data_IF_805671135702
#
_entry.id   IF_805671135702
#
_cell.length_a   1.000
_cell.length_b   1.000
_cell.length_c   1.000
_cell.angle_alpha   90.00
_cell.angle_beta   90.00
_cell.angle_gamma   90.00
#
_symmetry.space_group_name_H-M   'P 1'
#
loop_
_entity.id
_entity.type
_entity.pdbx_description
1 polymer ?
#
# COMPACT_ATOMS: atom_id res chain seq x y z
N UNK A 1 -18.05 -16.12 -31.73
CA UNK A 1 -17.13 -15.93 -32.60
C UNK A 1 -15.94 -15.42 -31.64
N UNK A 2 -15.19 -14.90 -31.72
CA UNK A 2 -13.66 -14.73 -30.96
C UNK A 2 -13.76 -13.81 -30.78
N UNK A 3 -13.86 -13.29 -29.51
CA UNK A 3 -13.48 -11.50 -29.04
C UNK A 3 -12.65 -10.78 -29.82
N UNK A 4 -12.67 -9.59 -30.31
CA UNK A 4 -11.00 -8.86 -30.60
C UNK A 4 -10.63 -9.10 -29.66
N UNK A 5 -9.06 -8.84 -29.71
CA UNK A 5 -8.14 -8.44 -28.34
C UNK A 5 -7.24 -7.06 -28.67
N UNK A 6 -6.94 -6.84 -27.39
CA UNK A 6 -6.31 -5.80 -27.81
C UNK A 6 -4.86 -5.60 -26.80
N UNK A 7 -3.73 -5.43 -27.02
CA UNK A 7 -2.60 -5.96 -26.48
C UNK A 7 -1.25 -5.08 -26.99
N UNK A 8 -0.43 -4.59 -25.70
CA UNK A 8 0.42 -3.94 -26.10
C UNK A 8 1.86 -4.81 -25.46
N UNK A 9 2.69 -4.42 -25.61
CA UNK A 9 3.89 -5.29 -25.08
C UNK A 9 5.00 -4.14 -24.27
N UNK A 10 5.77 -4.64 -23.18
CA UNK A 10 6.09 -3.56 -22.51
C UNK A 10 7.86 -4.49 -22.74
N UNK A 11 8.69 -3.79 -23.38
CA UNK A 11 10.38 -4.13 -23.64
C UNK A 11 11.16 -3.78 -22.51
N UNK A 12 12.00 -5.22 -21.86
CA UNK A 12 12.19 -5.06 -20.30
C UNK A 12 13.90 -4.76 -20.34
N UNK A 13 14.17 -4.49 -21.95
CA UNK A 13 15.78 -4.34 -22.30
C UNK A 13 16.70 -5.41 -22.21
N UNK A 14 16.20 -6.60 -21.79
CA UNK A 14 17.11 -7.99 -22.05
C UNK A 14 16.66 -8.93 -22.87
N UNK A 15 15.65 -8.59 -23.39
CA UNK A 15 15.18 -9.86 -24.62
C UNK A 15 13.79 -10.09 -23.46
N UNK A 16 13.68 -10.11 -22.36
CA UNK A 16 12.40 -10.20 -21.84
C UNK A 16 11.59 -9.45 -22.19
N UNK A 17 10.26 -9.54 -22.10
CA UNK A 17 9.11 -8.95 -22.45
C UNK A 17 7.76 -8.82 -21.32
N UNK A 18 7.35 -8.10 -21.20
CA UNK A 18 5.72 -8.12 -20.29
C UNK A 18 4.82 -7.59 -21.25
N UNK A 19 3.57 -8.06 -21.43
CA UNK A 19 2.69 -8.17 -22.39
C UNK A 19 1.50 -7.69 -21.38
N UNK A 20 0.28 -6.53 -21.95
CA UNK A 20 -1.15 -6.29 -21.18
C UNK A 20 -1.61 -6.56 -22.43
N UNK A 21 -2.77 -7.04 -22.32
CA UNK A 21 -4.56 -7.63 -23.02
C UNK A 21 -5.58 -7.51 -21.98
N UNK A 22 -6.24 -7.59 -23.05
CA UNK A 22 -8.20 -6.97 -22.99
C UNK A 22 -9.07 -7.06 -24.02
N UNK A 23 -10.08 -7.54 -23.29
CA UNK A 23 -11.24 -7.60 -24.44
C UNK A 23 -11.75 -9.10 -24.76
N UNK A 24 -10.85 -10.14 -23.93
CA UNK A 24 -11.02 -11.78 -24.12
C UNK A 24 -11.78 -12.04 -22.94
N UNK A 25 -11.49 -11.84 -21.82
CA UNK A 25 -11.94 -12.10 -20.45
C UNK A 25 -12.86 -11.03 -19.73
N UNK A 26 -13.54 -11.52 -18.46
CA UNK A 26 -13.80 -10.50 -17.30
C UNK A 26 -14.87 -9.53 -18.32
N UNK A 27 -15.42 -9.74 -19.39
CA UNK A 27 -15.91 -8.59 -19.73
C UNK A 27 -16.86 -7.73 -19.33
N UNK A 28 -17.97 -8.32 -18.17
CA UNK A 28 -18.21 -7.45 -17.31
C UNK A 28 -17.99 -7.02 -16.28
N UNK A 29 -16.52 -6.77 -16.02
CA UNK A 29 -16.33 -5.77 -14.74
C UNK A 29 -15.81 -5.10 -15.62
N UNK A 30 -15.57 -3.74 -14.55
CA UNK A 30 -15.52 -2.88 -14.99
C UNK A 30 -14.34 -2.32 -15.83
N UNK A 31 -13.04 -2.61 -15.33
CA UNK A 31 -11.88 -3.08 -16.33
C UNK A 31 -11.21 -4.64 -15.64
N UNK A 32 -10.84 -5.06 -16.80
CA UNK A 32 -9.91 -6.36 -16.86
C UNK A 32 -8.91 -6.49 -17.92
N UNK A 33 -7.82 -7.12 -17.03
CA UNK A 33 -6.36 -7.06 -17.93
C UNK A 33 -5.76 -8.38 -17.58
N UNK A 34 -5.26 -9.10 -18.87
CA UNK A 34 -4.13 -10.32 -18.57
C UNK A 34 -2.63 -9.07 -18.72
N UNK A 35 -1.81 -10.21 -17.51
CA UNK A 35 -0.63 -9.43 -17.86
C UNK A 35 0.66 -10.68 -17.75
N UNK A 36 1.08 -11.15 -19.01
CA UNK A 36 1.59 -11.87 -18.99
C UNK A 36 3.58 -11.31 -19.33
N UNK A 37 4.08 -12.00 -18.75
CA UNK A 37 5.92 -12.78 -18.78
C UNK A 37 5.88 -13.95 -18.88
N UNK A 38 6.62 -14.34 -19.83
CA UNK A 38 7.07 -15.89 -20.39
C UNK A 38 5.57 -16.63 -20.46
N UNK A 39 5.30 -17.64 -19.61
CA UNK A 39 4.91 -18.36 -18.83
C UNK A 39 3.91 -18.13 -17.85
N UNK A 40 4.05 -17.10 -16.77
CA UNK A 40 3.45 -16.52 -16.05
C UNK A 40 2.44 -15.80 -16.30
N UNK A 41 0.87 -15.71 -15.81
CA UNK A 41 -0.08 -15.03 -16.07
C UNK A 41 -0.63 -14.48 -15.25
N UNK A 42 -1.14 -13.21 -15.42
CA UNK A 42 -2.17 -12.59 -14.33
C UNK A 42 -3.30 -11.94 -14.62
N UNK A 43 -4.71 -12.37 -14.20
CA UNK A 43 -5.82 -11.76 -14.63
C UNK A 43 -6.29 -11.28 -13.69
N UNK A 44 -5.79 -9.89 -13.75
CA UNK A 44 -6.70 -8.40 -12.94
C UNK A 44 -8.11 -7.98 -13.50
N UNK A 45 -9.14 -7.98 -12.78
CA UNK A 45 -10.18 -7.65 -12.83
C UNK A 45 -10.77 -6.48 -11.98
N UNK A 46 -11.49 -5.30 -11.98
CA UNK A 46 -11.73 -4.37 -10.80
C UNK A 46 -13.18 -3.96 -11.30
N UNK A 47 -14.20 -3.92 -10.04
CA UNK A 47 -15.29 -3.56 -9.98
C UNK A 47 -15.58 -2.33 -9.00
N UNK A 48 -16.70 -1.26 -8.76
CA UNK A 48 -16.59 -0.23 -8.03
C UNK A 48 -18.31 -0.44 -8.29
N UNK A 49 -18.85 0.06 -6.98
CA UNK A 49 -20.14 0.76 -7.47
C UNK A 49 -20.19 2.08 -7.52
N UNK A 50 -21.61 2.17 -8.47
CA UNK A 50 -22.09 3.40 -8.97
C UNK A 50 -22.52 4.66 -7.88
N UNK A 51 -23.09 3.46 -6.61
CA UNK A 51 -23.49 4.77 -5.56
C UNK A 51 -21.89 4.40 -4.46
N UNK A 52 -21.94 6.03 -3.60
CA UNK A 52 -21.43 6.10 -2.74
C UNK A 52 -22.24 5.07 -1.62
N UNK A 53 -21.04 4.81 -0.49
CA UNK A 53 -21.52 4.06 0.27
C UNK A 53 -21.78 4.55 1.73
N UNK A 54 -22.47 4.42 2.61
CA UNK A 54 -22.57 5.85 3.96
C UNK A 54 -21.44 5.99 4.80
N UNK A 55 -19.99 5.18 4.33
CA UNK A 55 -19.25 4.90 5.22
C UNK A 55 -18.16 6.48 5.31
N UNK A 56 -17.18 6.82 6.27
CA UNK A 56 -16.44 7.80 6.51
C UNK A 56 -15.16 8.05 5.29
N UNK A 57 -14.21 6.59 4.67
CA UNK A 57 -13.54 6.42 4.11
C UNK A 57 -13.51 5.23 2.76
N UNK A 58 -12.10 5.20 2.49
CA UNK A 58 -12.12 4.53 1.17
C UNK A 58 -12.52 3.18 1.03
N UNK A 59 -13.53 2.22 0.72
CA UNK A 59 -13.83 1.09 1.54
C UNK A 59 -13.30 0.22 -0.10
N UNK A 60 -11.74 0.09 -0.14
CA UNK A 60 -10.79 -0.55 -1.13
C UNK A 60 -10.52 -1.74 -0.58
N UNK A 61 -10.98 -2.93 -1.61
CA UNK A 61 -10.18 -4.39 -1.29
C UNK A 61 -8.91 -5.31 -2.14
N UNK A 62 -8.12 -5.01 -1.88
CA UNK A 62 -7.04 -5.42 -3.01
C UNK A 62 -7.26 -6.84 -2.54
N UNK A 63 -7.31 -8.26 -3.51
CA UNK A 63 -7.57 -9.15 -3.12
C UNK A 63 -6.31 -10.19 -4.10
N UNK A 64 -5.17 -10.58 -3.90
CA UNK A 64 -4.44 -11.10 -5.02
C UNK A 64 -4.60 -12.56 -4.53
N UNK A 65 -4.78 -13.15 -5.90
CA UNK A 65 -4.66 -14.99 -5.38
C UNK A 65 -4.07 -16.18 -6.13
N UNK A 66 -3.33 -17.25 -5.77
CA UNK A 66 -2.42 -17.87 -6.54
C UNK A 66 -3.21 -19.04 -6.27
N UNK A 67 -3.78 -19.62 -7.68
CA UNK A 67 -4.67 -20.95 -7.62
C UNK A 67 -3.53 -22.12 -8.41
N UNK A 68 -3.40 -23.44 -7.12
CA UNK A 68 -2.38 -24.06 -7.49
C UNK A 68 -3.12 -25.16 -8.80
N UNK A 69 -3.98 -24.69 -9.58
CA UNK A 69 -4.11 -25.16 -10.95
C UNK A 69 -3.33 -23.97 -11.99
N UNK A 70 -2.89 -23.17 -11.48
CA UNK A 70 -1.56 -22.06 -12.40
C UNK A 70 -0.78 -22.98 -12.45
N UNK A 71 0.05 -23.97 -11.43
CA UNK A 71 0.95 -24.85 -11.82
C UNK A 71 0.79 -26.41 -12.00
N UNK A 72 -0.28 -26.63 -12.21
CA UNK A 72 -0.99 -27.91 -12.34
C UNK A 72 -0.89 -28.48 -11.34
N UNK A 73 -1.30 -27.97 -9.99
CA UNK A 73 -0.45 -28.80 -8.87
C UNK A 73 -1.99 -28.61 -7.93
N UNK A 74 -2.55 -29.52 -7.06
CA UNK A 74 -3.48 -29.81 -6.01
C UNK A 74 -3.23 -29.13 -4.90
N UNK A 75 -3.83 -28.48 -4.17
CA UNK A 75 -3.39 -27.99 -2.78
C UNK A 75 -3.38 -28.65 -1.90
N UNK A 76 -2.18 -28.47 -0.88
CA UNK A 76 -1.87 -29.11 -0.15
C UNK A 76 -2.68 -29.62 1.20
N UNK A 77 -2.91 -30.32 2.00
CA UNK A 77 -3.87 -30.59 2.93
C UNK A 77 -5.29 -31.43 2.87
N UNK A 78 -6.28 -31.53 3.58
CA UNK A 78 -7.25 -32.47 3.77
C UNK A 78 -8.68 -31.79 2.60
N UNK A 79 -8.36 -30.43 2.79
CA UNK A 79 -9.64 -30.38 1.64
C UNK A 79 -9.27 -29.77 0.67
N UNK A 80 -8.10 -29.84 -0.18
CA UNK A 80 -7.75 -30.66 -1.45
C UNK A 80 -8.41 -29.01 -2.26
N UNK A 81 -8.06 -27.89 -1.34
CA UNK A 81 -8.94 -26.31 -2.28
C UNK A 81 -8.27 -25.29 -1.46
N UNK A 82 -8.40 -24.45 -2.10
CA UNK A 82 -7.38 -23.06 -1.72
C UNK A 82 -8.55 -22.45 -0.51
N UNK A 83 -7.34 -22.21 0.56
CA UNK A 83 -8.59 -21.11 1.89
C UNK A 83 -7.89 -19.82 2.02
N UNK A 84 -7.59 -19.71 3.28
CA UNK A 84 -7.47 -18.04 3.16
C UNK A 84 -5.76 -17.79 2.79
N UNK A 85 -5.87 -16.29 2.65
CA UNK A 85 -4.43 -16.43 1.84
C UNK A 85 -3.13 -16.45 2.53
N UNK A 86 -2.16 -17.12 2.08
CA UNK A 86 -0.73 -17.01 2.37
C UNK A 86 -0.28 -15.60 2.97
N UNK A 87 0.75 -15.73 3.68
CA UNK A 87 1.47 -14.45 3.72
C UNK A 87 2.13 -13.98 2.63
N UNK A 88 2.56 -14.40 1.83
CA UNK A 88 3.16 -13.80 0.65
C UNK A 88 1.98 -12.99 -0.25
N UNK A 89 0.71 -13.84 -0.30
CA UNK A 89 -0.35 -13.13 -1.00
C UNK A 89 -0.95 -11.74 -0.64
N UNK A 90 -0.94 -12.13 1.17
CA UNK A 90 -1.43 -10.40 1.88
C UNK A 90 -0.46 -9.71 1.86
N UNK A 91 1.27 -9.87 1.27
CA UNK A 91 1.76 -8.73 0.96
C UNK A 91 1.85 -8.48 -0.04
N UNK A 92 1.62 -9.47 -0.85
CA UNK A 92 1.75 -8.85 -1.98
C UNK A 92 0.41 -7.93 -2.04
N UNK A 93 -0.70 -8.37 -1.66
CA UNK A 93 -2.21 -7.19 -1.94
C UNK A 93 -1.88 -6.05 -1.23
N UNK A 94 -0.77 -6.18 -0.48
CA UNK A 94 -0.50 -4.98 0.78
C UNK A 94 0.58 -3.56 -0.30
N UNK A 95 1.12 -4.32 -0.73
CA UNK A 95 2.17 -3.34 -1.36
C UNK A 95 1.20 -2.58 -3.02
N UNK A 96 0.24 -3.69 -4.10
CA UNK A 96 -0.43 -2.68 -4.76
C UNK A 96 -1.17 -1.92 -3.92
N UNK A 97 -2.06 -1.99 -2.81
CA UNK A 97 -2.99 -1.49 -2.16
C UNK A 97 -2.12 0.11 -1.65
N UNK A 98 -0.91 0.04 -0.94
CA UNK A 98 -0.39 1.07 -0.62
C UNK A 98 -0.03 2.26 -1.97
N UNK A 99 -0.23 1.39 -2.97
CA UNK A 99 0.44 2.66 -4.55
C UNK A 99 -1.20 2.51 -5.05
N UNK A 100 -1.89 1.86 -4.97
CA UNK A 100 -3.30 2.61 -5.33
C UNK A 100 -4.07 3.73 -4.91
N UNK A 101 -4.00 3.74 -3.41
CA UNK A 101 -5.37 3.82 -2.37
C UNK A 101 -4.97 5.63 -2.30
N UNK A 102 -3.96 6.12 -2.69
CA UNK A 102 -4.02 7.55 -2.65
C UNK A 102 -3.94 8.32 -3.76
N UNK A 103 -4.17 7.08 -5.03
CA UNK A 103 -5.26 8.05 -6.01
C UNK A 103 -6.21 7.71 -6.62
N UNK A 104 -7.04 7.75 -5.92
CA UNK A 104 -8.11 7.78 -5.55
C UNK A 104 -9.03 8.88 -4.93
N UNK A 105 -9.92 10.11 -5.33
CA UNK A 105 -9.90 11.06 -4.82
C UNK A 105 -10.43 10.95 -3.53
N UNK A 106 -10.05 11.49 -2.29
CA UNK A 106 -10.78 11.69 -0.86
C UNK A 106 -11.98 11.00 -0.41
N UNK A 107 -12.93 11.96 -1.14
CA UNK A 107 -13.95 11.68 -1.17
C UNK A 107 -14.34 10.35 -1.79
N UNK A 108 -14.45 9.84 -2.34
CA UNK A 108 -14.48 8.09 -2.80
C UNK A 108 -14.88 7.22 -2.16
N UNK A 109 -15.99 7.19 -1.96
CA UNK A 109 -16.26 5.89 -0.55
C UNK A 109 -17.50 4.57 -1.74
N UNK A 110 -17.80 4.77 -2.76
CA UNK A 110 -17.74 3.61 -3.42
C UNK A 110 -16.85 2.51 -3.13
N UNK A 111 -17.44 1.50 -2.75
CA UNK A 111 -17.13 0.40 -2.50
C UNK A 111 -16.17 -0.42 -4.19
N UNK A 112 -15.00 -0.20 -3.61
CA UNK A 112 -13.95 -0.98 -4.50
C UNK A 112 -13.29 -2.59 -4.45
N UNK A 113 -13.24 -3.27 -5.36
CA UNK A 113 -12.78 -4.19 -5.35
C UNK A 113 -11.69 -4.36 -6.93
N UNK A 114 -10.44 -4.99 -6.13
CA UNK A 114 -9.36 -5.12 -7.20
C UNK A 114 -8.87 -6.66 -6.90
N UNK A 115 -9.38 -7.41 -7.67
CA UNK A 115 -9.16 -8.80 -7.92
C UNK A 115 -7.67 -9.44 -8.88
N UNK A 116 -6.86 -9.41 -8.48
CA UNK A 116 -5.64 -10.29 -9.17
C UNK A 116 -5.36 -11.64 -8.87
N UNK A 117 -5.36 -12.58 -10.21
CA UNK A 117 -5.38 -13.70 -9.85
C UNK A 117 -4.13 -14.63 -10.98
N UNK A 118 -3.02 -15.14 -10.61
CA UNK A 118 -2.00 -16.04 -10.84
C UNK A 118 -2.92 -16.89 -11.87
N UNK A 119 -3.12 -17.05 -12.62
CA UNK A 119 -3.51 -18.01 -13.66
C UNK A 119 -2.56 -19.14 -14.54
N UNK A 120 -1.49 -18.84 -14.74
CA UNK A 120 -0.15 -19.32 -15.24
C UNK A 120 0.66 -19.33 -14.78
N UNK A 121 1.90 -20.56 -13.85
CA UNK A 121 2.90 -19.99 -13.66
C UNK A 121 4.19 -20.03 -14.55
N UNK A 122 5.20 -19.68 -13.94
CA UNK A 122 6.20 -19.42 -14.77
C UNK A 122 7.58 -19.51 -13.61
N UNK A 123 8.56 -20.76 -13.46
CA UNK A 123 9.51 -20.71 -12.12
C UNK A 123 10.43 -19.76 -12.76
N UNK A 124 10.96 -18.97 -13.63
CA UNK A 124 11.65 -17.82 -13.99
C UNK A 124 10.88 -16.25 -14.10
N UNK A 125 10.28 -16.12 -13.74
CA UNK A 125 9.03 -15.19 -13.55
C UNK A 125 8.41 -15.00 -12.42
N UNK A 126 8.45 -13.61 -11.40
CA UNK A 126 8.11 -13.63 -10.24
C UNK A 126 6.81 -13.16 -10.29
N UNK A 127 5.49 -13.61 -9.97
CA UNK A 127 4.19 -12.79 -10.28
C UNK A 127 3.49 -11.89 -9.45
N UNK A 128 3.95 -11.44 -8.21
CA UNK A 128 3.74 -10.28 -7.37
C UNK A 128 4.59 -8.83 -8.10
N UNK A 129 5.69 -9.23 -8.96
CA UNK A 129 6.38 -7.58 -9.41
C UNK A 129 5.59 -7.40 -10.82
N UNK A 130 4.13 -7.78 -11.20
CA UNK A 130 3.25 -7.79 -12.14
C UNK A 130 1.88 -7.65 -11.45
N UNK A 131 2.15 -7.68 -10.06
CA UNK A 131 0.70 -7.25 -9.50
C UNK A 131 0.35 -5.89 -9.33
N UNK A 132 0.91 -4.86 -9.77
CA UNK A 132 0.83 -3.23 -9.37
C UNK A 132 0.52 -2.75 -10.73
N UNK A 133 1.24 -3.68 -11.87
CA UNK A 133 0.67 -3.72 -13.44
C UNK A 133 -0.33 -4.10 -13.68
N UNK A 134 -0.89 -5.03 -13.34
CA UNK A 134 -2.09 -5.50 -13.33
C UNK A 134 -3.02 -5.14 -13.28
N UNK A 135 -2.89 -4.27 -12.14
CA UNK A 135 -4.41 -3.85 -11.30
C UNK A 135 -4.32 -2.22 -11.80
N UNK A 136 -3.50 -1.43 -12.19
CA UNK A 136 -3.67 -0.25 -12.58
C UNK A 136 -3.55 -0.76 -14.16
N UNK A 137 -3.55 -1.55 -14.80
CA UNK A 137 -3.91 -1.76 -15.71
C UNK A 137 -5.70 -1.80 -16.35
N UNK A 138 -6.17 -2.96 -15.56
CA UNK A 138 -7.29 -2.87 -15.13
C UNK A 138 -8.15 -1.53 -14.73
N UNK A 139 -7.60 -0.96 -13.76
CA UNK A 139 -8.31 0.49 -13.68
C UNK A 139 -8.05 1.22 -14.46
N UNK A 140 -7.35 1.92 -15.72
CA UNK A 140 -7.16 2.60 -16.92
C UNK A 140 -8.19 1.68 -17.53
N UNK A 141 -8.63 0.85 -18.01
CA UNK A 141 -9.94 0.41 -18.71
C UNK A 141 -10.94 0.70 -18.17
N UNK A 142 -11.04 0.72 -16.65
CA UNK A 142 -12.64 1.38 -16.26
C UNK A 142 -12.89 3.08 -16.42
N UNK A 143 -14.06 3.14 -15.87
CA UNK A 143 -14.24 4.55 -15.52
C UNK A 143 -14.26 5.29 -14.08
N UNK A 144 -13.50 4.27 -13.49
CA UNK A 144 -13.13 4.78 -11.76
C UNK A 144 -12.18 6.29 -12.26
N UNK A 145 -12.84 7.08 -10.98
CA UNK A 145 -11.83 7.97 -11.04
C UNK A 145 -10.67 8.20 -9.85
N UNK A 146 -9.69 8.01 -10.80
CA UNK A 146 -8.04 7.64 -10.49
C UNK A 146 -7.14 8.52 -11.03
N UNK A 147 -6.41 9.14 -10.15
CA UNK A 147 -5.78 10.38 -10.80
C UNK A 147 -4.48 9.95 -11.87
N UNK A 148 -4.00 8.93 -11.85
CA UNK A 148 -2.98 8.73 -12.98
C UNK A 148 -2.63 7.11 -12.80
N UNK A 149 -2.11 6.74 -13.99
CA UNK A 149 -1.67 5.32 -13.82
C UNK A 149 -0.30 5.05 -13.21
N UNK A 150 -0.04 3.94 -12.13
CA UNK A 150 0.87 3.44 -11.43
C UNK A 150 1.35 2.60 -12.60
N UNK A 151 2.93 1.84 -12.00
CA UNK A 151 3.63 0.28 -12.17
C UNK A 151 4.05 -0.33 -10.90
N UNK A 152 4.11 -1.34 -10.65
CA UNK A 152 5.35 -1.79 -9.35
C UNK A 152 6.46 -2.69 -10.18
N UNK A 153 7.96 -2.37 -9.54
CA UNK A 153 8.89 -2.99 -10.68
C UNK A 153 10.18 -3.47 -9.31
N UNK A 154 9.80 -4.57 -9.44
CA UNK A 154 11.84 -5.07 -8.59
C UNK A 154 12.70 -4.90 -9.23
N UNK A 155 13.63 -4.39 -8.52
CA UNK A 155 14.94 -4.33 -8.69
C UNK A 155 15.70 -5.15 -7.92
N UNK A 156 16.71 -5.65 -8.63
CA UNK A 156 17.87 -6.58 -8.19
C UNK A 156 19.01 -5.38 -8.66
N UNK A 157 20.77 -6.41 -7.98
CA UNK A 157 21.41 -6.06 -8.54
C UNK A 157 22.62 -7.41 -8.32
N UNK A 158 23.16 -7.68 -9.68
CA UNK A 158 24.12 -8.95 -10.02
C UNK A 158 25.38 -8.32 -10.13
N UNK A 159 26.47 -8.80 -9.95
CA UNK A 159 27.58 -8.16 -10.66
C UNK A 159 27.73 -6.65 -10.49
N UNK A 160 27.42 -5.94 -9.82
CA UNK A 160 27.19 -4.53 -9.87
C UNK A 160 26.26 -3.77 -10.99
N UNK A 161 25.29 -4.41 -11.58
CA UNK A 161 24.58 -4.24 -12.48
C UNK A 161 23.36 -4.72 -11.73
N UNK A 162 22.38 -3.41 -12.41
CA UNK A 162 21.09 -3.72 -11.87
C UNK A 162 20.10 -4.41 -12.71
N UNK A 163 19.58 -5.13 -12.34
CA UNK A 163 18.21 -5.94 -13.26
C UNK A 163 16.85 -5.40 -12.92
N UNK A 164 16.09 -5.37 -13.94
CA UNK A 164 14.83 -5.23 -13.65
C UNK A 164 13.97 -6.75 -13.29
N UNK A 165 13.20 -6.73 -12.22
CA UNK A 165 12.27 -7.66 -12.58
C UNK A 165 12.88 -9.43 -12.35
N UNK A 166 13.88 -9.32 -11.47
CA UNK A 166 14.81 -10.67 -11.66
C UNK A 166 13.95 -11.83 -10.81
N UNK A 167 14.24 -13.09 -11.56
CA UNK A 167 13.84 -14.22 -10.88
C UNK A 167 14.22 -14.56 -9.80
N UNK A 168 13.78 -15.73 -9.17
CA UNK A 168 14.22 -16.16 -7.85
C UNK A 168 15.63 -16.52 -7.16
N UNK A 169 15.86 -17.32 -8.47
CA UNK A 169 17.39 -17.67 -8.56
C UNK A 169 18.49 -16.28 -9.26
N UNK A 170 18.26 -15.80 -9.95
CA UNK A 170 18.61 -14.56 -9.99
C UNK A 170 18.79 -13.57 -8.27
N UNK A 171 17.83 -13.21 -7.75
CA UNK A 171 18.02 -12.84 -6.24
C UNK A 171 18.77 -13.47 -5.34
N UNK A 172 18.96 -14.65 -5.47
CA UNK A 172 19.88 -15.53 -4.43
C UNK A 172 21.11 -14.58 -4.65
N UNK A 173 21.94 -14.16 -6.08
CA UNK A 173 23.04 -13.49 -6.21
C UNK A 173 22.71 -12.74 -6.14
N UNK A 174 21.89 -11.25 -5.45
CA UNK A 174 21.31 -9.92 -5.16
C UNK A 174 21.75 -9.76 -4.31
N UNK A 175 22.54 -8.75 -3.88
CA UNK A 175 22.53 -7.75 -2.78
C UNK A 175 21.47 -7.13 -2.67
N UNK A 176 20.80 -6.55 -3.38
CA UNK A 176 19.16 -6.03 -3.64
C UNK A 176 17.94 -6.31 -4.00
N UNK A 177 17.08 -6.50 -3.07
CA UNK A 177 15.66 -6.89 -3.39
C UNK A 177 14.34 -5.52 -3.11
N UNK A 178 14.37 -5.36 -4.13
CA UNK A 178 13.13 -3.74 -3.87
C UNK A 178 12.40 -3.57 -5.16
N UNK A 179 10.86 -3.69 -4.23
CA UNK A 179 10.03 -3.36 -4.85
C UNK A 179 9.59 -2.10 -5.02
N UNK A 180 9.63 -1.18 -5.86
CA UNK A 180 8.98 -0.01 -6.61
C UNK A 180 7.81 0.17 -6.88
N UNK A 181 6.76 1.33 -6.10
CA UNK A 181 5.64 1.39 -6.76
C UNK A 181 5.81 2.97 -7.47
N UNK A 182 5.26 3.41 -8.35
CA UNK A 182 5.23 4.59 -8.63
C UNK A 182 4.13 5.21 -9.67
N UNK A 183 3.98 6.30 -9.78
CA UNK A 183 4.02 6.34 -11.38
C UNK A 183 4.62 7.39 -12.37
N UNK A 184 4.60 7.93 -13.66
CA UNK A 184 5.05 7.87 -14.49
C UNK A 184 5.80 9.23 -14.08
N UNK A 185 5.76 10.34 -12.93
CA UNK A 185 6.25 11.34 -12.23
C UNK A 185 6.57 11.05 -10.65
N UNK A 186 6.37 10.51 -10.14
CA UNK A 186 6.33 10.20 -9.04
C UNK A 186 6.64 9.28 -8.15
N UNK A 187 8.06 8.81 -7.35
CA UNK A 187 7.57 7.48 -6.74
C UNK A 187 6.85 7.64 -5.55
N UNK A 188 6.31 6.63 -5.29
CA UNK A 188 5.18 6.84 -4.36
C UNK A 188 5.13 5.53 -3.25
N UNK A 189 5.81 4.35 -3.41
CA UNK A 189 6.37 3.34 -2.19
C UNK A 189 7.62 2.53 -2.96
N UNK A 190 8.26 2.24 -1.68
CA UNK A 190 9.44 1.45 -1.73
C UNK A 190 9.28 0.38 -0.85
N UNK A 191 9.64 -0.67 -0.81
CA UNK A 191 9.83 -1.77 0.05
C UNK A 191 11.06 -2.70 -0.37
N UNK A 192 11.77 -3.46 0.69
CA UNK A 192 12.62 -3.88 0.22
C UNK A 192 13.62 -4.41 0.93
N UNK A 193 14.77 -5.30 0.69
CA UNK A 193 15.35 -6.07 1.66
C UNK A 193 17.16 -6.22 0.90
N UNK A 194 18.19 -5.34 1.78
CA UNK A 194 19.21 -5.07 1.48
C UNK A 194 20.17 -5.82 2.14
N UNK A 195 21.74 -6.23 1.15
CA UNK A 195 22.87 -6.34 2.10
C UNK A 195 23.17 -5.47 2.28
N UNK A 196 23.46 -4.32 3.51
CA UNK A 196 24.32 -3.00 3.79
C UNK A 196 24.75 -2.21 2.67
N UNK A 197 23.87 -2.12 1.64
CA UNK A 197 24.33 -0.79 0.65
C UNK A 197 23.90 0.27 1.08
N UNK A 198 24.50 0.95 0.88
CA UNK A 198 24.74 2.93 0.84
C UNK A 198 23.40 3.18 0.14
N UNK A 199 23.03 4.21 1.00
CA UNK A 199 22.16 5.56 0.57
C UNK A 199 21.72 5.45 -0.76
N UNK A 200 23.26 5.53 -1.86
CA UNK A 200 23.59 6.11 -3.01
C UNK A 200 23.39 5.21 -3.74
N UNK A 201 23.37 4.32 -3.25
CA UNK A 201 22.72 2.57 -4.69
C UNK A 201 21.72 2.62 -4.25
N UNK A 202 21.08 3.19 -2.87
CA UNK A 202 19.14 2.86 -2.91
C UNK A 202 18.96 3.59 -3.65
N UNK A 203 19.01 5.30 -3.79
CA UNK A 203 18.44 5.87 -4.78
C UNK A 203 18.87 6.08 -6.33
N UNK A 204 20.05 5.22 -6.71
CA UNK A 204 20.18 4.65 -8.08
C UNK A 204 19.61 3.49 -8.21
N UNK A 205 19.33 2.51 -7.75
CA UNK A 205 18.10 1.42 -7.57
C UNK A 205 16.75 2.23 -7.96
N UNK A 206 16.28 2.76 -7.50
CA UNK A 206 14.91 3.42 -7.25
C UNK A 206 14.71 4.18 -8.54
N UNK A 207 15.61 4.75 -8.77
CA UNK A 207 15.70 5.71 -10.33
C UNK A 207 15.96 4.44 -11.25
N UNK A 208 16.70 4.03 -11.43
CA UNK A 208 16.63 2.48 -12.78
C UNK A 208 15.17 1.85 -12.38
N UNK A 209 14.68 1.68 -11.44
CA UNK A 209 13.23 0.65 -11.44
C UNK A 209 12.72 1.47 -12.36
N UNK A 210 12.02 3.21 -12.02
CA UNK A 210 11.42 4.14 -11.95
C UNK A 210 11.38 4.58 -13.52
N UNK A 211 12.70 4.40 -14.44
CA UNK A 211 12.74 4.60 -15.55
C UNK A 211 12.17 3.44 -16.76
N UNK A 212 11.82 2.66 -16.05
CA UNK A 212 11.09 0.98 -16.28
C UNK A 212 9.41 0.93 -16.40
N UNK A 213 9.33 1.65 -15.10
CA UNK A 213 7.84 1.84 -14.97
C UNK A 213 7.03 2.69 -15.26
N UNK A 214 7.59 3.93 -15.85
CA UNK A 214 7.77 5.08 -17.02
C UNK A 214 7.15 4.46 -18.38
N UNK A 215 7.62 3.59 -19.01
CA UNK A 215 7.75 2.59 -19.87
C UNK A 215 6.35 2.02 -19.64
N UNK A 216 5.81 1.38 -18.59
CA UNK A 216 4.77 0.75 -18.12
C UNK A 216 3.62 1.10 -17.91
N UNK A 217 3.54 2.38 -17.46
CA UNK A 217 2.87 3.16 -17.47
C UNK A 217 2.40 4.09 -19.04
N UNK A 218 3.08 3.94 -19.99
CA UNK A 218 2.97 4.59 -21.17
C UNK A 218 2.26 3.50 -21.78
N UNK A 219 2.04 2.10 -21.83
CA UNK A 219 1.86 1.05 -22.45
C UNK A 219 0.20 0.59 -21.91
N UNK A 220 0.00 1.11 -20.65
CA UNK A 220 -1.26 1.11 -20.28
C UNK A 220 -2.39 2.37 -20.82
N UNK A 221 -1.34 3.37 -21.03
CA UNK A 221 -2.49 4.78 -21.68
C UNK A 221 -2.82 4.15 -22.76
N UNK A 222 -1.94 3.69 -23.46
CA UNK A 222 -2.20 3.23 -25.21
C UNK A 222 -3.02 2.23 -25.28
N UNK A 223 -2.77 0.86 -24.22
CA UNK A 223 -3.89 0.07 -23.85
C UNK A 223 -5.23 0.28 -23.98
N UNK A 224 -5.56 1.46 -23.21
CA UNK A 224 -7.10 2.21 -22.67
C UNK A 224 -7.61 3.27 -24.20
N UNK A 225 -6.40 3.55 -24.85
CA UNK A 225 -6.69 4.80 -26.00
C UNK A 225 -6.80 3.29 -26.96
N UNK A 226 -6.29 2.58 -27.53
CA UNK A 226 -6.95 1.51 -28.20
C UNK A 226 -7.88 0.58 -27.98
N UNK A 227 -8.27 0.26 -26.94
CA UNK A 227 -9.38 -0.41 -26.40
C UNK A 227 -10.60 0.75 -26.46
N UNK A 228 -10.61 1.83 -26.52
CA UNK A 228 -11.77 2.50 -26.42
C UNK A 228 -11.92 3.35 -24.51
N UNK A 229 -10.64 3.99 -24.67
CA UNK A 229 -10.96 4.37 -22.83
C UNK A 229 -12.14 5.05 -23.06
N UNK A 230 -12.59 4.74 -21.45
CA UNK A 230 -13.60 5.32 -21.15
C UNK A 230 -14.25 6.57 -20.37
N UNK A 231 -14.93 7.17 -20.76
CA UNK A 231 -15.15 8.59 -19.87
C UNK A 231 -15.59 8.41 -18.40
N UNK A 232 -14.35 9.04 -17.89
CA UNK A 232 -14.29 8.74 -16.02
C UNK A 232 -15.85 9.09 -15.50
N UNK A 233 -16.62 8.23 -14.58
CA UNK A 233 -17.54 8.30 -14.34
C UNK A 233 -18.00 9.84 -12.96
N UNK A 234 -19.01 10.27 -13.26
CA UNK A 234 -19.30 11.01 -12.27
C UNK A 234 -19.93 10.86 -10.67
N UNK A 235 -19.70 11.04 -9.32
CA UNK A 235 -20.29 10.49 -8.51
C UNK A 235 -20.56 11.90 -7.89
N UNK A 236 -21.38 11.92 -7.16
CA UNK A 236 -22.34 12.73 -5.87
C UNK A 236 -21.03 13.15 -5.00
N UNK A 237 -20.58 14.29 -5.22
CA UNK A 237 -19.55 14.53 -4.23
C UNK A 237 -20.03 14.98 -2.62
N UNK A 238 -18.97 14.65 -1.59
CA UNK A 238 -19.44 15.17 -0.41
C UNK A 238 -20.20 16.77 -0.67
N UNK A 239 -20.92 17.14 0.49
CA UNK A 239 -21.25 18.28 0.93
C UNK A 239 -20.36 18.93 1.33
N UNK A 240 -20.28 20.04 0.93
CA UNK A 240 -19.21 21.25 1.04
C UNK A 240 -20.02 22.49 1.56
N UNK A 241 -19.65 22.88 2.77
CA UNK A 241 -19.30 24.62 2.87
C UNK A 241 -18.67 25.19 3.48
N UNK A 242 -17.84 26.35 2.71
CA UNK A 242 -16.52 26.54 2.46
C UNK A 242 -17.27 27.84 3.95
N UNK A 243 -18.37 28.43 4.14
CA UNK A 243 -18.33 29.32 5.41
C UNK A 243 -18.15 29.01 6.60
N UNK A 244 -19.01 27.33 6.41
CA UNK A 244 -18.78 27.07 8.24
C UNK A 244 -17.22 26.17 8.32
N UNK A 245 -16.79 25.86 7.18
CA UNK A 245 -15.34 25.49 7.07
C UNK A 245 -14.10 27.18 7.56
N UNK A 246 -14.28 27.79 7.02
CA UNK A 246 -13.83 29.04 7.42
C UNK A 246 -13.86 29.17 9.06
N UNK A 247 -15.21 29.62 9.25
CA UNK A 247 -15.52 29.69 10.91
C UNK A 247 -15.03 28.63 11.66
N UNK A 248 -15.08 27.38 11.29
CA UNK A 248 -14.32 26.54 12.35
C UNK A 248 -12.88 26.87 12.08
N UNK A 249 -12.08 26.95 11.14
CA UNK A 249 -11.03 27.20 11.13
C UNK A 249 -10.35 28.52 12.09
N UNK A 250 -11.26 29.33 11.65
CA UNK A 250 -10.80 30.41 12.56
C UNK A 250 -11.05 30.20 14.33
N UNK A 251 -12.18 29.34 14.62
CA UNK A 251 -12.27 28.80 15.89
C UNK A 251 -11.30 27.71 16.21
N UNK A 252 -10.88 27.23 15.69
CA UNK A 252 -10.13 25.93 15.81
C UNK A 252 -7.99 26.26 15.93
N UNK A 253 -7.48 26.72 14.53
CA UNK A 253 -6.25 27.32 14.32
C UNK A 253 -5.24 27.39 15.87
N UNK A 254 -5.20 28.69 16.09
CA UNK A 254 -4.81 29.00 16.91
C UNK A 254 -4.63 28.07 18.39
N UNK A 255 -5.60 28.20 18.64
CA UNK A 255 -5.82 27.21 20.26
C UNK A 255 -5.30 25.62 19.68
N UNK A 256 -5.47 25.50 18.37
CA UNK A 256 -4.76 23.47 18.51
C UNK A 256 -2.93 23.93 18.01
N UNK A 257 -3.00 24.87 17.21
CA UNK A 257 -1.11 25.58 17.27
C UNK A 257 -0.78 26.04 18.27
N UNK A 258 -1.13 26.77 19.24
CA UNK A 258 -0.59 26.78 21.06
C UNK A 258 -0.65 25.00 21.32
N UNK A 259 -1.50 24.46 22.00
CA UNK A 259 -1.45 22.86 21.99
C UNK A 259 -0.35 21.78 21.30
N UNK A 260 -0.18 22.05 20.49
CA UNK A 260 0.77 21.52 19.19
C UNK A 260 2.17 22.22 19.54
N UNK A 261 2.26 23.56 19.66
CA UNK A 261 3.80 24.11 20.59
C UNK A 261 4.01 23.54 21.66
N UNK A 262 3.18 23.53 22.49
CA UNK A 262 3.34 23.26 23.82
C UNK A 262 4.41 21.57 24.39
N UNK A 263 4.35 21.20 23.17
CA UNK A 263 5.19 19.75 23.30
C UNK A 263 5.09 18.71 24.60
N UNK A 264 3.71 19.08 24.64
CA UNK A 264 2.90 17.90 25.68
C UNK A 264 3.42 16.39 25.21
N UNK A 265 3.01 15.13 26.39
CA UNK A 265 3.14 14.22 25.97
C UNK A 265 1.53 13.41 25.41
N UNK A 266 1.38 12.28 24.51
CA UNK A 266 0.57 11.91 23.91
C UNK A 266 -1.00 12.23 24.60
N UNK A 267 -1.05 11.68 25.67
CA UNK A 267 -2.07 11.61 26.12
C UNK A 267 -3.19 13.09 26.61
N UNK A 268 -2.64 13.68 27.13
CA UNK A 268 -2.40 14.99 27.62
C UNK A 268 -2.84 16.20 25.88
N UNK A 269 -1.94 15.63 25.23
CA UNK A 269 -2.29 16.68 23.47
C UNK A 269 -3.74 15.84 23.34
N UNK A 270 -3.52 14.89 22.69
CA UNK A 270 -4.99 14.22 22.54
C UNK A 270 -6.05 14.68 23.20
N UNK A 271 -6.56 14.74 25.10
CA UNK A 271 -7.39 15.26 25.43
C UNK A 271 -7.45 16.98 25.14
N UNK A 272 -6.30 17.25 24.95
CA UNK A 272 -6.53 18.86 24.96
C UNK A 272 -7.14 19.36 23.56
N UNK A 273 -6.89 18.26 22.34
CA UNK A 273 -7.89 18.72 21.02
C UNK A 273 -8.93 18.27 21.03
N UNK A 274 -9.01 17.03 21.82
CA UNK A 274 -10.71 16.73 21.89
C UNK A 274 -11.25 17.99 22.46
N UNK A 275 -10.67 18.44 23.62
CA UNK A 275 -11.70 19.31 24.37
C UNK A 275 -12.08 20.93 23.14
N UNK A 276 -10.58 21.30 22.67
CA UNK A 276 -10.76 22.51 21.52
C UNK A 276 -11.63 22.14 20.68
N UNK A 277 -12.48 20.68 20.18
CA UNK A 277 -13.03 20.10 19.58
C UNK A 277 -14.45 19.90 20.18
N UNK A 278 -14.88 19.63 21.13
CA UNK A 278 -16.07 19.92 21.91
C UNK A 278 -16.56 21.24 22.12
N UNK A 279 -15.74 21.90 22.54
CA UNK A 279 -15.63 23.60 22.39
C UNK A 279 -16.66 24.11 20.94
N UNK A 280 -15.82 24.05 20.36
CA UNK A 280 -16.26 24.07 18.75
C UNK A 280 -17.57 23.39 18.92
N UNK A 281 -17.84 22.27 19.04
CA UNK A 281 -19.29 21.68 18.40
C UNK A 281 -20.28 22.18 19.57
N UNK A 282 -19.98 22.69 21.02
CA UNK A 282 -20.75 23.24 22.09
C UNK A 282 -21.34 24.37 21.54
N UNK A 283 -20.77 25.42 20.58
CA UNK A 283 -21.14 26.74 19.53
C UNK A 283 -22.14 26.45 19.11
N UNK A 284 -22.85 25.14 18.74
CA UNK A 284 -23.85 24.98 17.40
C UNK A 284 -24.94 24.11 18.36
N UNK A 285 -26.13 24.54 17.77
CA UNK A 285 -27.58 24.17 18.73
C UNK A 285 -27.91 22.35 18.16
N UNK A 286 -28.39 21.84 19.00
CA UNK A 286 -28.45 20.27 18.63
C UNK A 286 -29.32 20.18 17.30
N UNK A 287 -29.60 21.14 17.27
CA UNK A 287 -30.27 20.82 15.01
C UNK A 287 -29.19 21.03 14.38
N UNK A 288 -28.56 22.40 14.56
CA UNK A 288 -27.35 22.38 13.93
C UNK A 288 -25.99 21.34 13.66
N UNK A 289 -26.09 20.84 15.11
CA UNK A 289 -25.04 19.07 15.21
C UNK A 289 -26.15 18.16 14.25
N UNK A 290 -27.32 18.05 14.48
CA UNK A 290 -28.12 16.77 13.39
C UNK A 290 -27.62 17.06 12.17
N UNK A 291 -27.63 18.22 11.59
CA UNK A 291 -27.58 18.48 10.39
C UNK A 291 -25.94 18.78 9.77
N UNK A 292 -24.93 19.45 10.38
CA UNK A 292 -24.14 19.52 10.01
C UNK A 292 -22.61 19.20 10.81
N UNK A 293 -23.30 17.95 11.90
CA UNK A 293 -21.69 17.84 12.92
C UNK A 293 -20.97 16.60 12.43
N UNK A 294 -20.68 16.12 11.09
CA UNK A 294 -19.77 15.83 10.44
C UNK A 294 -18.59 16.35 9.69
N UNK A 295 -19.75 17.39 8.92
CA UNK A 295 -18.67 18.49 8.40
C UNK A 295 -18.06 19.28 9.83
N UNK A 296 -18.82 19.89 11.01
CA UNK A 296 -18.02 20.38 11.92
C UNK A 296 -16.61 19.57 12.31
N UNK A 297 -17.03 18.17 12.14
CA UNK A 297 -15.51 17.20 12.87
C UNK A 297 -14.60 16.89 11.72
N UNK A 298 -15.29 17.19 10.66
CA UNK A 298 -14.20 17.47 9.60
C UNK A 298 -13.09 18.09 9.38
N UNK A 299 -13.71 19.41 9.50
CA UNK A 299 -13.41 20.90 8.96
C UNK A 299 -12.32 21.19 10.34
N UNK A 300 -12.44 20.67 11.57
CA UNK A 300 -11.86 20.63 12.76
C UNK A 300 -10.81 20.14 12.40
N UNK A 301 -10.89 18.82 12.13
CA UNK A 301 -9.52 17.36 11.74
C UNK A 301 -8.71 18.38 10.90
N UNK A 302 -9.51 19.06 9.47
CA UNK A 302 -8.69 19.54 8.56
C UNK A 302 -7.52 20.80 9.27
N UNK A 303 -8.49 21.89 9.83
CA UNK A 303 -8.02 22.96 10.78
C UNK A 303 -6.61 22.41 11.74
N UNK A 304 -6.78 21.24 12.43
CA UNK A 304 -5.96 20.43 12.96
C UNK A 304 -4.68 19.81 12.26
N UNK A 305 -4.92 19.44 11.27
CA UNK A 305 -3.78 19.21 9.96
C UNK A 305 -3.05 20.11 10.01
N UNK A 306 -3.56 21.45 9.56
CA UNK A 306 -2.99 22.70 9.17
C UNK A 306 -2.09 23.22 10.22
N UNK A 307 -2.25 23.70 11.76
CA UNK A 307 -1.83 24.24 12.51
C UNK A 307 -0.36 23.28 12.74
N UNK A 308 -0.56 21.89 13.20
CA UNK A 308 0.31 20.64 13.29
C UNK A 308 1.05 20.81 12.00
N UNK A 309 1.01 20.89 10.77
CA UNK A 309 1.64 20.94 9.49
C UNK A 309 2.54 22.05 9.86
N UNK A 310 2.05 23.25 10.19
CA UNK A 310 2.62 24.56 9.82
C UNK A 310 3.26 24.92 11.45
N UNK A 311 3.37 24.39 12.08
CA UNK A 311 4.17 24.44 13.43
C UNK A 311 5.54 23.67 12.85
N UNK A 312 5.30 22.69 12.21
CA UNK A 312 6.47 21.65 11.91
C UNK A 312 7.48 22.67 10.45
N UNK A 313 6.12 23.28 9.98
CA UNK A 313 7.23 23.51 8.56
C UNK A 313 7.84 25.65 9.28
N UNK A 314 7.13 25.98 10.23
CA UNK A 314 7.73 27.46 10.59
C UNK A 314 8.57 27.52 11.17
N UNK A 315 8.44 26.21 12.57
CA UNK A 315 9.11 26.52 13.90
C UNK A 315 10.14 25.38 13.43
N UNK A 316 9.79 24.69 12.81
CA UNK A 316 11.07 23.13 12.94
C UNK A 316 10.86 22.12 14.17
N UNK A 317 9.35 22.39 15.01
CA UNK A 317 9.48 21.43 16.25
C UNK A 317 8.22 20.59 16.04
N UNK A 318 8.18 19.87 16.63
CA UNK A 318 7.30 18.76 16.58
C UNK A 318 6.46 18.82 18.13
N UNK A 319 5.24 17.76 17.68
CA UNK A 319 4.29 17.90 18.78
C UNK A 319 4.73 17.45 20.24
N UNK A 320 5.86 16.77 20.18
CA UNK A 320 6.30 16.64 22.07
C UNK A 320 7.88 17.69 22.20
N UNK A 321 7.81 18.79 21.31
CA UNK A 321 8.48 19.54 21.65
C UNK A 321 10.19 19.35 20.91
N UNK A 322 10.43 18.30 20.13
CA UNK A 322 11.77 18.15 20.00
C UNK A 322 11.47 18.50 18.49
N UNK A 323 12.82 18.75 17.85
CA UNK A 323 13.77 19.40 16.84
C UNK A 323 13.27 18.14 15.71
N UNK A 324 13.68 18.29 14.50
CA UNK A 324 12.99 17.58 13.51
C UNK A 324 14.54 16.48 13.32
N UNK A 325 15.56 16.86 13.83
CA UNK A 325 16.40 15.82 14.16
C UNK A 325 17.05 15.66 15.34
N UNK A 326 15.72 15.76 16.56
CA UNK A 326 16.24 14.67 17.37
C UNK A 326 15.47 13.40 17.75
N UNK A 327 15.97 12.48 18.52
CA UNK A 327 15.21 11.23 18.18
C UNK A 327 14.56 11.22 19.87
N UNK A 328 13.28 10.31 19.99
CA UNK A 328 13.06 10.20 21.64
C UNK A 328 13.90 9.59 22.12
N UNK A 329 14.14 9.41 23.62
CA UNK A 329 14.83 8.80 24.49
C UNK A 329 14.80 6.93 24.21
N UNK A 330 15.84 6.66 24.77
CA UNK A 330 15.97 5.57 24.25
C UNK A 330 16.19 4.44 25.89
N UNK A 331 15.83 3.56 25.81
CA UNK A 331 16.15 2.66 26.47
C UNK A 331 16.25 1.39 26.35
N UNK A 332 17.05 0.58 26.22
CA UNK A 332 17.09 -1.21 26.10
C UNK A 332 17.08 -2.12 27.53
N UNK A 333 16.68 -3.06 27.53
CA UNK A 333 16.85 -4.29 28.59
C UNK A 333 16.69 -5.45 27.71
N UNK A 334 18.31 -6.32 28.11
CA UNK A 334 18.28 -7.58 28.22
C UNK A 334 18.07 -8.56 28.96
N UNK A 335 17.50 -10.02 28.49
CA UNK A 335 17.69 -11.11 29.33
C UNK A 335 15.85 -10.87 30.43
N UNK A 336 15.11 -9.82 30.41
CA UNK A 336 14.18 -9.30 30.42
C UNK A 336 12.85 -11.02 31.36
N UNK A 337 12.92 -11.79 29.75
CA UNK A 337 12.01 -12.91 30.56
C UNK A 337 12.60 -13.95 30.53
N UNK A 338 12.69 -14.79 32.12
CA UNK A 338 13.36 -15.79 32.73
C UNK A 338 13.42 -17.30 31.70
N UNK A 339 12.26 -17.54 30.54
CA UNK A 339 12.17 -19.06 30.41
C UNK A 339 12.65 -19.16 28.89
N UNK A 340 12.76 -17.49 27.90
CA UNK A 340 12.82 -17.62 26.62
C UNK A 340 14.37 -17.63 26.79
N UNK A 341 14.75 -18.13 25.41
CA UNK A 341 15.85 -18.33 25.22
C UNK A 341 16.68 -17.16 24.88
N UNK A 342 16.10 -16.23 24.23
CA UNK A 342 16.80 -14.73 24.49
C UNK A 342 15.45 -13.93 24.27
N UNK A 343 15.62 -12.46 25.29
CA UNK A 343 14.56 -11.53 25.20
C UNK A 343 15.40 -10.01 25.24
N UNK A 344 14.36 -9.41 24.55
CA UNK A 344 14.64 -7.85 25.10
C UNK A 344 13.69 -7.01 24.84
N UNK A 345 13.39 -5.95 26.07
CA UNK A 345 12.98 -4.69 25.91
C UNK A 345 13.59 -3.46 24.96
N UNK A 346 13.37 -3.14 23.77
CA UNK A 346 13.02 -1.87 23.38
C UNK A 346 12.29 -0.80 23.73
N UNK A 347 12.57 0.03 24.23
CA UNK A 347 11.55 1.84 24.34
C UNK A 347 12.15 2.60 23.83
N UNK A 348 11.59 3.58 22.99
CA UNK A 348 11.87 4.47 22.11
C UNK A 348 10.64 5.65 22.25
N UNK A 349 10.78 6.40 23.10
CA UNK A 349 9.69 7.30 23.59
C UNK A 349 8.64 6.65 24.33
N UNK A 350 7.55 7.25 23.84
CA UNK A 350 6.17 6.36 23.97
C UNK A 350 5.58 5.04 23.06
N UNK A 351 6.73 4.26 22.32
CA UNK A 351 6.90 2.90 21.91
C UNK A 351 7.58 1.76 22.55
N UNK A 352 7.53 0.92 22.63
CA UNK A 352 8.00 -0.22 23.55
C UNK A 352 7.36 -1.11 22.84
N UNK A 353 8.70 -2.72 22.38
CA UNK A 353 8.36 -3.97 22.24
C UNK A 353 9.18 -4.72 22.78
N UNK A 354 8.61 -5.70 23.09
CA UNK A 354 8.59 -6.70 24.02
C UNK A 354 8.78 -8.10 22.69
N UNK A 355 10.73 -8.56 22.62
CA UNK A 355 10.68 -9.12 21.67
C UNK A 355 11.51 -10.57 22.18
N UNK A 356 11.57 -11.68 21.59
CA UNK A 356 11.81 -12.91 22.05
C UNK A 356 12.39 -13.59 20.95
N UNK A 357 13.51 -14.38 21.09
CA UNK A 357 14.28 -15.37 19.90
C UNK A 357 14.33 -16.67 20.40
N UNK A 358 13.51 -17.77 19.92
CA UNK A 358 13.71 -19.37 19.95
C UNK A 358 14.33 -20.20 19.12
N UNK A 359 15.76 -20.58 19.57
CA UNK A 359 15.96 -21.26 18.41
C UNK A 359 15.66 -22.81 18.71
N UNK A 360 15.35 -23.64 17.36
CA UNK A 360 14.64 -24.94 16.86
C UNK A 360 15.84 -25.41 16.22
N UNK A 361 15.31 -26.47 15.79
CA UNK A 361 16.17 -27.57 14.66
C UNK A 361 15.63 -27.56 13.37
N UNK A 362 16.05 -28.31 12.68
CA UNK A 362 15.32 -28.44 10.90
C UNK A 362 13.84 -28.96 11.47
N UNK A 363 13.46 -29.37 12.45
CA UNK A 363 12.17 -29.95 12.49
C UNK A 363 11.15 -29.19 12.47
N UNK A 364 11.81 -27.69 12.75
CA UNK A 364 10.81 -26.46 13.13
C UNK A 364 10.98 -25.55 12.08
N UNK A 365 11.23 -26.10 10.57
CA UNK A 365 11.58 -25.53 9.71
C UNK A 365 9.87 -24.96 9.08
N UNK A 366 9.79 -23.62 8.89
CA UNK A 366 8.48 -23.62 8.08
C UNK A 366 8.46 -23.83 7.00
N UNK A 367 6.99 -25.03 6.18
CA UNK A 367 7.08 -24.89 4.72
C UNK A 367 6.67 -24.45 4.12
N UNK A 368 6.76 -23.94 3.15
CA UNK A 368 5.99 -23.23 2.50
C UNK A 368 6.06 -23.75 1.27
N UNK A 369 4.27 -23.86 1.26
CA UNK A 369 4.00 -24.51 -0.09
C UNK A 369 2.98 -23.33 -0.89
N UNK A 370 3.74 -22.65 -1.91
CA UNK A 370 2.92 -21.64 -3.01
C UNK A 370 2.54 -22.41 -3.87
N UNK A 371 1.56 -22.13 -4.94
CA UNK A 371 1.72 -22.64 -6.68
C UNK A 371 3.03 -21.65 -6.89
N UNK A 372 3.56 -20.95 -6.69
CA UNK A 372 4.43 -19.92 -7.16
C UNK A 372 5.82 -20.89 -6.41
N UNK A 373 6.00 -21.31 -5.41
CA UNK A 373 7.56 -21.58 -4.51
C UNK A 373 7.01 -22.51 -4.08
N UNK A 374 7.58 -23.05 -3.76
CA UNK A 374 7.60 -24.38 -2.52
C UNK A 374 9.29 -24.56 -1.83
N UNK A 375 9.35 -24.22 -0.39
CA UNK A 375 10.51 -24.36 0.14
C UNK A 375 10.57 -24.38 2.02
N UNK A 376 11.63 -23.75 2.13
CA UNK A 376 11.74 -24.27 3.99
C UNK A 376 12.03 -22.68 4.28
N UNK A 377 11.66 -22.27 5.15
CA UNK A 377 11.87 -20.83 5.70
C UNK A 377 12.64 -21.33 7.01
N UNK A 378 13.75 -20.77 7.52
CA UNK A 378 14.40 -21.08 8.38
C UNK A 378 14.43 -19.71 9.89
N UNK A 379 13.97 -19.03 9.38
CA UNK A 379 13.92 -17.83 10.33
C UNK A 379 12.89 -17.39 9.67
N UNK A 380 11.68 -16.69 11.30
CA UNK A 380 10.85 -16.13 11.26
C UNK A 380 10.70 -14.76 12.12
N UNK A 381 9.78 -14.08 11.45
CA UNK A 381 9.29 -12.98 12.41
C UNK A 381 8.00 -12.45 12.42
N UNK A 382 7.51 -13.20 13.89
CA UNK A 382 6.21 -12.60 14.47
C UNK A 382 6.10 -11.34 14.89
N UNK A 383 5.07 -10.59 14.11
CA UNK A 383 4.58 -9.31 14.67
C UNK A 383 3.14 -9.22 15.99
N UNK A 384 3.21 -9.13 16.55
CA UNK A 384 1.86 -9.08 17.49
C UNK A 384 1.43 -7.51 17.65
N UNK A 385 0.09 -7.18 17.49
CA UNK A 385 -0.27 -5.70 17.75
C UNK A 385 -1.33 -5.83 18.81
N UNK A 386 -1.29 -6.30 19.98
CA UNK A 386 -2.35 -5.76 20.82
C UNK A 386 -3.14 -5.00 20.99
N UNK A 387 -4.15 -4.93 21.38
CA UNK A 387 -5.64 -3.36 21.58
C UNK A 387 -4.72 -2.80 22.56
N UNK A 388 -3.85 -3.16 23.68
CA UNK A 388 -3.75 -2.57 24.96
C UNK A 388 -2.33 -1.72 24.36
N UNK A 389 -1.87 -1.93 23.57
CA UNK A 389 -0.53 -0.97 23.21
C UNK A 389 -0.83 0.06 22.46
N UNK A 390 -2.18 0.85 22.14
CA UNK A 390 -3.00 1.68 21.91
C UNK A 390 -3.50 2.50 23.74
N UNK A 391 -3.76 2.06 24.07
CA UNK A 391 -4.82 1.99 25.18
C UNK A 391 -6.36 1.80 24.66
#
# INVERSE_FOLDING_TARGET
>A
MIPKVFREVIDLGDGREISIETGKLAKQAHGSVVVQSGKCMLLCTVVSNYKQSDVDFLPLTVDYREKFAASGRYPGGFFKREARPSDGEVLTMRLVDRVLRPLFPKDYHAETQVMIQLMSHDDDVMPDAMAGLAASAAIQLSDFPFECAISEARVGRINGEFIINPSRAQLEESDIDMVIGASADSVMMVEGEMKEISEEEMVEAIKFAHEHIKKQCEAQLRLAEAFGKKEVREYEAEREDADLAKKIHDMAYDKVYAVAKAGSAKHERSAAFSEIKEEIKATFSEEELADYGDLVSKYYSKAEKAAVRDLTLNEGLRLDGRKTTDIRPIWCEVDYLPSTHGSAIFTRGETQALATVTLGTSREANQIDMPSFEGEETFYLHYNFPPFSTG
#
